data_IF_229568696944
#
_entry.id   IF_229568696944
#
_cell.length_a   1.000
_cell.length_b   1.000
_cell.length_c   1.000
_cell.angle_alpha   90.00
_cell.angle_beta   90.00
_cell.angle_gamma   90.00
#
_symmetry.space_group_name_H-M   'P 1'
#
loop_
_entity.id
_entity.type
_entity.pdbx_description
1 polymer ?
#
# COMPACT_ATOMS: atom_id res chain seq x y z
N UNK A 1 19.86 11.22 -16.04
CA UNK A 1 18.63 12.38 -16.37
C UNK A 1 18.19 11.15 -17.41
N UNK A 2 18.51 11.32 -19.12
CA UNK A 2 17.90 10.73 -20.43
C UNK A 2 17.42 9.30 -19.60
N UNK A 3 18.23 8.70 -19.49
CA UNK A 3 17.79 7.27 -19.02
C UNK A 3 17.00 6.90 -17.88
N UNK A 4 17.01 7.56 -17.08
CA UNK A 4 16.03 7.93 -15.60
C UNK A 4 14.44 8.28 -16.29
N UNK A 5 14.56 8.83 -17.14
CA UNK A 5 13.32 9.73 -17.39
C UNK A 5 12.61 8.70 -18.43
N UNK A 6 13.72 8.04 -19.21
CA UNK A 6 12.77 7.02 -19.58
C UNK A 6 12.38 5.68 -19.15
N UNK A 7 13.21 5.20 -18.54
CA UNK A 7 12.89 4.09 -17.51
C UNK A 7 11.57 4.29 -16.90
N UNK A 8 11.64 5.77 -16.06
CA UNK A 8 10.18 6.01 -15.35
C UNK A 8 8.96 6.51 -16.65
N UNK A 9 9.17 6.68 -17.58
CA UNK A 9 8.38 7.01 -18.68
C UNK A 9 7.97 5.52 -18.99
N UNK A 10 8.61 4.14 -18.95
CA UNK A 10 8.08 3.02 -19.73
C UNK A 10 7.32 2.03 -18.45
N UNK A 11 7.99 2.52 -17.43
CA UNK A 11 7.37 1.85 -15.75
C UNK A 11 5.67 2.43 -15.51
N UNK A 12 5.76 3.91 -16.13
CA UNK A 12 4.33 4.47 -15.71
C UNK A 12 3.39 3.84 -17.17
N UNK A 13 4.32 3.75 -18.36
CA UNK A 13 3.45 3.59 -19.23
C UNK A 13 2.63 1.55 -18.88
N UNK A 14 3.59 1.06 -18.80
CA UNK A 14 2.85 -0.25 -17.12
C UNK A 14 2.16 -0.48 -16.72
N UNK A 15 2.29 0.36 -15.69
CA UNK A 15 0.81 1.21 -14.68
C UNK A 15 -0.19 1.51 -15.55
N UNK A 16 -0.05 2.63 -16.56
CA UNK A 16 -1.60 2.64 -17.18
C UNK A 16 -1.79 1.23 -18.11
N UNK A 17 -1.16 0.75 -18.29
CA UNK A 17 -1.92 -0.50 -19.17
C UNK A 17 -2.24 -1.50 -18.24
N UNK A 18 -1.92 -1.75 -16.98
CA UNK A 18 -2.33 -2.82 -16.27
C UNK A 18 -3.85 -2.18 -15.45
N UNK A 19 -3.49 -1.12 -14.98
CA UNK A 19 -4.77 0.24 -14.76
C UNK A 19 -5.92 0.59 -15.17
N UNK A 20 -5.52 0.23 -16.62
CA UNK A 20 -6.29 1.04 -18.04
C UNK A 20 -6.13 2.29 -17.66
N UNK A 21 -5.71 2.92 -17.91
CA UNK A 21 -5.02 4.20 -17.70
C UNK A 21 -4.86 4.65 -19.18
N UNK A 22 -4.89 5.77 -19.66
CA UNK A 22 -5.00 6.25 -21.26
C UNK A 22 -4.97 7.84 -20.94
N UNK A 23 -4.15 8.76 -21.84
CA UNK A 23 -4.34 9.77 -22.25
C UNK A 23 -3.97 11.01 -20.90
N UNK A 24 -5.33 11.26 -20.59
CA UNK A 24 -5.47 12.11 -19.54
C UNK A 24 -5.29 11.24 -18.04
N UNK A 25 -5.86 10.31 -17.74
CA UNK A 25 -5.49 9.48 -16.37
C UNK A 25 -4.55 9.09 -16.34
N UNK A 26 -4.09 9.01 -17.49
CA UNK A 26 -1.86 7.76 -17.43
C UNK A 26 -1.24 9.43 -17.02
N UNK A 27 -1.62 10.48 -17.68
CA UNK A 27 -1.13 12.28 -17.39
C UNK A 27 -1.15 12.44 -15.79
N UNK A 28 -2.44 11.79 -14.97
CA UNK A 28 -2.49 12.45 -14.04
C UNK A 28 -1.97 11.25 -13.07
N UNK A 29 -1.67 9.91 -13.22
CA UNK A 29 -0.58 9.28 -12.42
C UNK A 29 0.48 9.39 -12.68
N UNK A 30 1.37 9.86 -14.00
CA UNK A 30 2.07 10.29 -13.98
C UNK A 30 2.94 11.77 -13.00
N UNK A 31 1.83 12.77 -13.04
CA UNK A 31 2.43 13.65 -12.50
C UNK A 31 2.06 13.91 -10.78
N UNK A 32 1.15 12.68 -10.47
CA UNK A 32 0.98 12.38 -9.02
C UNK A 32 2.51 11.53 -8.61
N UNK A 33 3.05 10.84 -9.50
CA UNK A 33 4.48 10.26 -8.90
C UNK A 33 5.51 10.99 -8.80
N UNK A 34 5.74 11.80 -9.71
CA UNK A 34 6.63 13.12 -10.05
C UNK A 34 6.40 13.85 -8.51
N UNK A 35 4.77 14.32 -8.25
CA UNK A 35 4.72 15.00 -6.88
C UNK A 35 4.72 14.29 -5.80
N UNK A 36 4.38 13.05 -5.49
CA UNK A 36 4.98 12.24 -4.13
C UNK A 36 6.38 12.30 -4.15
N UNK A 37 7.39 11.44 -5.57
CA UNK A 37 8.73 11.73 -5.59
C UNK A 37 9.41 13.48 -5.10
N UNK A 38 8.65 14.45 -4.87
CA UNK A 38 9.10 15.66 -4.33
C UNK A 38 8.88 16.19 -3.05
N UNK A 39 7.49 15.20 -2.41
CA UNK A 39 6.65 15.83 -1.59
C UNK A 39 7.22 14.93 -0.32
N UNK A 40 7.83 13.15 -0.74
CA UNK A 40 8.43 12.47 0.49
C UNK A 40 9.84 12.05 0.25
N UNK A 41 10.21 11.16 1.47
CA UNK A 41 11.36 10.55 0.87
C UNK A 41 11.68 9.62 -0.10
N UNK A 42 10.75 9.21 -0.63
CA UNK A 42 10.91 8.61 -1.62
C UNK A 42 10.89 9.06 -2.88
N UNK A 43 11.53 8.53 -3.95
CA UNK A 43 11.57 9.03 -5.48
C UNK A 43 10.29 8.65 -6.34
N UNK A 44 10.17 9.43 -7.00
CA UNK A 44 9.26 9.27 -8.38
C UNK A 44 9.27 7.84 -8.83
N UNK A 45 10.32 7.23 -8.99
CA UNK A 45 10.09 5.82 -9.16
C UNK A 45 9.74 4.64 -8.33
N UNK A 46 9.69 4.70 -7.19
CA UNK A 46 9.70 4.21 -6.13
C UNK A 46 7.79 4.18 -5.59
N UNK A 47 7.66 6.07 -6.08
CA UNK A 47 6.14 5.90 -5.79
C UNK A 47 5.20 5.26 -7.27
N UNK A 48 6.00 5.08 -8.66
CA UNK A 48 5.56 4.19 -9.78
C UNK A 48 5.47 2.53 -9.26
N UNK A 49 6.37 2.42 -8.99
CA UNK A 49 6.23 0.96 -8.50
C UNK A 49 5.25 0.33 -7.39
N UNK A 50 4.95 1.31 -6.54
CA UNK A 50 3.78 1.41 -5.77
C UNK A 50 2.46 1.66 -6.63
N UNK A 51 2.23 2.27 -7.24
CA UNK A 51 1.54 2.53 -8.05
C UNK A 51 1.12 1.07 -8.75
N UNK A 52 2.15 0.40 -9.32
CA UNK A 52 2.08 -0.66 -10.35
C UNK A 52 2.15 -1.76 -9.52
N UNK A 53 2.34 -1.64 -7.99
CA UNK A 53 1.72 -3.23 -7.36
C UNK A 53 0.35 -2.66 -7.18
N UNK A 54 -0.13 -1.52 -6.94
CA UNK A 54 -1.55 -1.44 -6.84
C UNK A 54 -2.64 -1.75 -7.97
N UNK A 55 -2.25 -1.62 -9.05
CA UNK A 55 -2.22 -1.84 -10.65
C UNK A 55 -2.73 -3.29 -10.53
N UNK A 56 -1.61 -4.10 -10.29
CA UNK A 56 -1.68 -5.11 -10.02
C UNK A 56 -2.50 -5.98 -9.02
N UNK A 57 -2.92 -5.20 -7.96
CA UNK A 57 -3.77 -5.42 -7.28
C UNK A 57 -5.23 -5.40 -7.50
N UNK A 58 -5.54 -4.65 -8.65
CA UNK A 58 -6.76 -4.60 -9.24
C UNK A 58 -7.13 -3.43 -8.91
N UNK A 59 -6.12 -2.17 -8.72
CA UNK A 59 -6.74 -1.18 -8.33
C UNK A 59 -6.95 -0.01 -9.77
N UNK A 60 -8.10 0.37 -10.56
CA UNK A 60 -8.16 1.42 -11.58
C UNK A 60 -7.04 2.74 -10.86
N UNK A 61 -7.02 3.46 -12.10
CA UNK A 61 -6.07 4.84 -11.64
C UNK A 61 -6.71 6.10 -10.67
N UNK A 62 -8.13 6.25 -10.25
CA UNK A 62 -8.31 6.84 -9.29
C UNK A 62 -8.33 6.29 -7.79
N UNK A 63 -8.11 4.65 -8.20
CA UNK A 63 -8.06 4.13 -7.01
C UNK A 63 -6.91 4.01 -6.14
N UNK A 64 -5.91 3.98 -7.29
CA UNK A 64 -4.53 4.01 -7.54
C UNK A 64 -4.03 5.68 -7.04
N UNK A 65 -4.34 6.64 -7.37
CA UNK A 65 -4.26 7.68 -7.26
C UNK A 65 -4.75 8.41 -5.36
N UNK A 66 -5.58 7.64 -5.41
CA UNK A 66 -6.83 7.61 -3.91
C UNK A 66 -5.76 7.08 -2.88
N UNK A 67 -5.32 5.75 -3.03
CA UNK A 67 -4.34 5.22 -1.86
C UNK A 67 -2.81 5.45 -1.69
N UNK A 68 -2.36 6.42 -2.75
CA UNK A 68 -0.94 6.17 -3.04
C UNK A 68 -0.37 6.92 -1.77
N UNK A 69 -0.88 8.00 -1.09
CA UNK A 69 -0.38 9.14 -0.08
C UNK A 69 0.04 8.07 1.55
N UNK A 70 -1.56 6.88 1.69
CA UNK A 70 -1.42 6.11 2.36
C UNK A 70 -0.28 4.97 2.52
N UNK A 71 -0.16 4.37 1.44
CA UNK A 71 0.70 3.40 0.95
C UNK A 71 2.37 4.27 1.12
N UNK A 72 2.55 5.67 0.91
CA UNK A 72 3.89 5.79 1.27
C UNK A 72 3.88 6.30 2.83
N UNK A 73 2.45 6.70 3.33
CA UNK A 73 2.59 6.70 4.83
C UNK A 73 3.35 5.40 5.85
N UNK A 74 2.49 4.24 4.76
CA UNK A 74 2.65 2.88 5.59
C UNK A 74 4.16 2.88 5.58
N UNK A 75 4.96 2.59 4.16
CA UNK A 75 5.76 2.73 3.32
C UNK A 75 7.11 3.36 4.74
N UNK A 76 6.70 4.87 5.04
CA UNK A 76 7.70 5.46 6.25
C UNK A 76 7.97 4.88 7.58
N UNK A 77 7.12 4.35 7.81
CA UNK A 77 6.67 3.43 9.18
C UNK A 77 7.03 1.88 9.12
N UNK A 78 7.40 1.39 7.89
CA UNK A 78 7.69 -0.31 7.52
C UNK A 78 9.17 0.27 7.30
N UNK A 79 10.06 1.10 7.38
CA UNK A 79 11.59 0.77 6.89
C UNK A 79 11.85 1.03 5.78
N UNK A 80 11.03 2.18 4.98
CA UNK A 80 11.32 2.42 3.92
C UNK A 80 10.53 1.55 2.34
N UNK A 81 9.98 0.30 2.80
CA UNK A 81 9.94 -0.31 1.11
C UNK A 81 8.24 -0.22 0.96
N UNK A 82 8.59 0.81 -0.39
CA UNK A 82 7.27 1.09 -0.84
C UNK A 82 6.69 0.08 -1.88
N UNK A 83 7.25 -0.81 -2.26
CA UNK A 83 6.70 -2.07 -2.63
C UNK A 83 5.61 -2.87 -2.03
N UNK A 84 6.61 -3.60 -0.73
CA UNK A 84 5.64 -4.29 0.39
C UNK A 84 4.63 -3.83 0.93
N UNK A 85 4.98 -1.76 0.73
CA UNK A 85 3.68 -1.29 1.36
C UNK A 85 2.47 -1.01 0.47
N UNK A 86 2.16 -1.65 -0.40
CA UNK A 86 1.38 -0.99 -1.72
C UNK A 86 0.36 -2.66 -2.01
N UNK A 87 1.43 -3.81 -1.45
CA UNK A 87 1.15 -5.05 -1.29
C UNK A 87 0.08 -4.96 0.15
N UNK A 88 0.78 -4.24 1.49
CA UNK A 88 -0.06 -4.65 2.56
C UNK A 88 -1.22 -3.72 2.36
N UNK A 89 -1.35 -2.65 2.39
CA UNK A 89 -2.53 -1.59 1.74
C UNK A 89 -3.19 -2.42 1.06
N UNK A 90 -2.85 -3.04 -0.34
CA UNK A 90 -4.17 -3.31 -0.78
C UNK A 90 -4.47 -5.00 -0.52
N UNK A 91 -3.96 -5.54 0.04
CA UNK A 91 -4.54 -6.69 0.93
C UNK A 91 -5.34 -6.20 2.06
N UNK A 92 -5.31 -5.17 2.87
CA UNK A 92 -5.96 -4.49 3.62
C UNK A 92 -7.18 -4.12 3.56
N UNK A 93 -6.89 -3.24 2.30
CA UNK A 93 -8.12 -2.22 1.70
C UNK A 93 -9.34 -3.86 0.98
N UNK A 94 -8.81 -4.21 0.40
CA UNK A 94 -9.66 -5.47 -0.63
C UNK A 94 -9.98 -6.27 0.90
N UNK A 95 -9.32 -7.55 1.70
CA UNK A 95 -9.67 -8.06 2.35
C UNK A 95 -10.91 -7.89 3.72
N UNK A 96 -10.70 -6.17 3.77
CA UNK A 96 -11.97 -5.62 4.97
C UNK A 96 -13.07 -4.59 4.17
N UNK A 97 -12.97 -4.92 2.71
CA UNK A 97 -13.87 -4.08 2.04
C UNK A 97 -13.87 -2.97 2.23
N UNK A 98 -12.52 -1.96 2.87
CA UNK A 98 -12.30 -0.47 2.00
C UNK A 98 -12.05 0.06 0.70
N UNK A 99 -12.10 1.38 1.25
CA UNK A 99 -12.34 2.22 -0.25
C UNK A 99 -11.03 2.88 -0.26
N UNK A 100 -10.14 2.57 -1.58
CA UNK A 100 -8.58 3.41 -1.71
C UNK A 100 -8.35 4.87 -0.87
N UNK A 101 -9.39 5.42 -0.95
CA UNK A 101 -9.03 6.71 0.42
C UNK A 101 -9.12 6.17 1.66
N UNK A 102 -9.23 4.98 2.22
CA UNK A 102 -9.23 4.93 3.52
C UNK A 102 -7.55 3.98 3.35
N UNK A 103 -6.68 3.95 3.09
CA UNK A 103 -5.21 3.41 2.86
C UNK A 103 -4.23 4.71 3.61
N UNK A 104 -4.59 5.71 4.00
CA UNK A 104 -3.68 6.43 5.55
C UNK A 104 -4.68 5.88 6.52
N UNK A 105 -5.97 5.79 6.81
CA UNK A 105 -6.20 4.71 8.06
C UNK A 105 -5.51 3.47 8.41
N UNK A 106 -5.61 2.74 7.04
CA UNK A 106 -4.63 1.24 6.97
C UNK A 106 -3.15 1.62 7.74
N UNK A 107 -2.17 2.14 6.84
CA UNK A 107 -0.92 2.65 7.75
C UNK A 107 -1.14 3.38 9.16
N UNK A 108 -2.04 3.89 9.56
CA UNK A 108 -2.59 4.41 10.94
C UNK A 108 -2.38 3.21 12.04
N UNK A 109 -3.59 2.48 11.32
CA UNK A 109 -3.31 1.08 12.28
C UNK A 109 -2.21 -0.12 12.44
N UNK A 110 -1.61 -0.03 11.20
CA UNK A 110 -0.65 -0.58 11.52
C UNK A 110 0.85 0.32 12.36
N UNK A 111 1.02 1.52 11.90
CA UNK A 111 1.52 2.12 12.77
C UNK A 111 1.54 1.93 14.45
N UNK A 112 -0.09 2.25 14.62
CA UNK A 112 -0.39 1.89 16.05
C UNK A 112 -0.36 -0.02 16.91
N UNK A 113 -0.39 -0.35 15.80
CA UNK A 113 0.03 -2.00 16.62
C UNK A 113 1.11 -2.25 16.65
N UNK A 114 2.18 -1.25 15.37
CA UNK A 114 3.52 -1.82 15.69
C UNK A 114 4.49 -0.93 16.52
N UNK A 115 4.01 0.24 16.69
CA UNK A 115 4.04 0.82 18.17
C UNK A 115 3.73 0.49 19.65
N UNK A 116 2.55 -0.54 19.48
CA UNK A 116 2.18 -0.81 20.64
C UNK A 116 2.24 -2.29 21.49
N UNK A 117 2.48 -3.31 20.03
CA UNK A 117 3.47 -4.55 19.96
C UNK A 117 4.34 -4.84 19.50
N UNK A 118 5.40 -6.11 19.48
CA UNK A 118 6.13 -6.32 18.64
C UNK A 118 6.17 -6.52 17.24
N UNK A 119 4.71 -6.41 16.64
CA UNK A 119 4.45 -6.94 15.38
C UNK A 119 5.02 -6.00 14.55
N UNK A 120 5.86 -6.30 13.51
CA UNK A 120 6.20 -5.56 12.52
C UNK A 120 5.18 -5.55 11.12
N UNK A 121 5.12 -4.47 10.67
CA UNK A 121 4.46 -3.69 9.31
C UNK A 121 4.82 -5.25 8.50
N UNK A 122 5.39 -5.99 8.15
CA UNK A 122 5.29 -7.11 7.26
C UNK A 122 5.06 -8.28 7.71
N UNK A 123 4.97 -8.25 9.08
CA UNK A 123 4.71 -9.54 10.03
C UNK A 123 2.95 -9.01 10.12
N UNK A 124 2.23 -8.21 10.28
CA UNK A 124 1.37 -7.64 9.80
C UNK A 124 0.45 -7.94 8.59
N UNK A 125 1.19 -8.06 7.52
CA UNK A 125 0.83 -7.69 6.03
C UNK A 125 0.78 -9.18 5.67
N UNK A 126 1.52 -9.75 6.11
CA UNK A 126 1.56 -11.36 5.95
C UNK A 126 0.06 -11.91 6.72
N UNK A 127 0.12 -11.62 7.56
CA UNK A 127 -0.61 -11.94 8.81
C UNK A 127 -2.24 -11.75 8.42
N UNK A 128 -2.78 -10.84 7.67
CA UNK A 128 -3.44 -10.41 7.11
C UNK A 128 -4.00 -10.77 5.41
N UNK A 129 -2.83 -11.58 5.08
CA UNK A 129 -3.28 -11.95 3.47
C UNK A 129 -4.24 -13.29 4.19
N UNK A 130 -3.67 -13.81 5.14
CA UNK A 130 -4.64 -15.32 5.77
C UNK A 130 -5.74 -15.03 6.35
N UNK A 131 -5.62 -13.67 7.09
CA UNK A 131 -6.79 -13.56 8.02
C UNK A 131 -8.17 -12.65 7.37
N UNK A 132 -7.46 -11.86 7.13
CA UNK A 132 -8.41 -10.45 6.73
C UNK A 132 -10.09 -10.87 6.06
N UNK A 133 -10.07 -11.96 5.15
CA UNK A 133 -11.15 -11.90 4.09
C UNK A 133 -12.26 -12.72 5.49
N UNK A 134 -11.66 -13.52 6.36
CA UNK A 134 -12.24 -14.80 7.31
C UNK A 134 -12.94 -13.50 8.33
N UNK A 135 -12.03 -12.84 8.80
CA UNK A 135 -12.11 -11.49 10.08
C UNK A 135 -13.24 -10.97 9.74
N UNK A 136 -13.02 -9.84 8.20
CA UNK A 136 -14.35 -9.48 8.04
C UNK A 136 -15.58 -10.29 7.58
N UNK A 137 -15.36 -11.15 7.02
CA UNK A 137 -16.80 -12.37 7.28
C UNK A 137 -17.20 -12.69 8.39
N UNK A 138 -16.25 -12.82 9.55
CA UNK A 138 -16.86 -12.76 10.94
C UNK A 138 -17.73 -11.58 11.17
N UNK A 139 -17.41 -10.41 11.00
CA UNK A 139 -18.11 -9.04 11.47
C UNK A 139 -16.70 -8.19 12.21
N UNK A 140 -15.25 -8.67 12.14
CA UNK A 140 -14.22 -7.87 12.44
C UNK A 140 -14.00 -6.91 12.08
N UNK A 141 -13.23 -5.56 12.68
CA UNK A 141 -12.79 -4.79 12.54
C UNK A 141 -11.03 -5.26 11.72
N UNK A 142 -10.84 -4.15 10.81
CA UNK A 142 -9.17 -3.98 10.61
C UNK A 142 -8.62 -3.93 11.90
N UNK A 143 -9.26 -3.07 12.65
CA UNK A 143 -7.95 -2.60 14.06
C UNK A 143 -8.59 -3.71 15.44
N UNK A 144 -10.11 -4.65 15.28
CA UNK A 144 -10.24 -5.75 15.95
C UNK A 144 -8.90 -6.78 15.55
N UNK A 145 -8.54 -6.67 14.70
CA UNK A 145 -8.10 -7.80 14.01
C UNK A 145 -6.01 -7.62 14.21
N UNK A 146 -6.17 -6.61 13.58
CA UNK A 146 -4.53 -6.04 14.15
C UNK A 146 -4.42 -6.02 15.35
N UNK A 147 -5.13 -5.43 16.07
CA UNK A 147 -4.73 -5.80 18.00
C UNK A 147 -4.60 -7.00 18.27
N UNK A 148 -5.35 -8.21 17.34
CA UNK A 148 -5.44 -9.52 17.77
C UNK A 148 -4.15 -10.00 17.20
N UNK A 149 -3.61 -9.86 15.95
CA UNK A 149 -2.45 -10.11 15.45
C UNK A 149 -1.44 -8.89 16.05
N UNK A 150 -1.41 -8.64 16.69
CA UNK A 150 -0.55 -7.36 17.58
C UNK A 150 0.29 -8.45 18.82
N UNK A 151 -1.36 -8.54 19.98
CA UNK A 151 -0.97 -9.67 20.73
C UNK A 151 -0.24 -11.07 20.56
N UNK A 152 -0.63 -11.43 19.77
CA UNK A 152 -0.11 -12.75 19.08
C UNK A 152 1.18 -12.69 19.01
N UNK A 153 1.76 -11.65 18.17
CA UNK A 153 3.04 -10.89 17.76
C UNK A 153 4.25 -11.01 19.08
N UNK A 154 3.22 -10.25 20.38
CA UNK A 154 4.14 -10.48 21.40
C UNK A 154 4.50 -11.82 22.25
N UNK A 155 3.13 -12.68 21.82
CA UNK A 155 3.62 -13.75 22.32
C UNK A 155 4.44 -15.19 21.54
N UNK A 156 5.65 -14.08 20.50
CA UNK A 156 6.25 -14.33 19.62
C UNK A 156 5.59 -15.45 18.35
N UNK A 157 4.54 -15.54 17.89
CA UNK A 157 3.58 -15.89 17.23
C UNK A 157 3.26 -14.65 15.53
N UNK A 158 4.54 -14.94 14.90
CA UNK A 158 4.57 -13.54 14.19
C UNK A 158 4.07 -14.30 12.41
N UNK A 159 3.50 -12.92 11.77
CA UNK A 159 2.67 -13.33 10.28
C UNK A 159 4.31 -13.86 9.41
N UNK A 160 4.49 -14.72 8.64
CA UNK A 160 5.49 -15.52 7.72
C UNK A 160 5.19 -16.06 6.47
#
# INVERSE_FOLDING_TARGET
ALKTGADFEHQMSRVGAIAGASGKDLKELNDQAIKLGADTAFSAKEAAGGMENLASAGMNSKQIMAAMPGVLNLAAVSGGDVALSAENAATALNGFGLEAKDSAHVADVFARAAADTNAEASDMGEALKMVAPQAHGAGLSLEETAAAIGVLSDAGIKGS
#
